data_IF_681751955329
#
_entry.id   IF_681751955329
#
_cell.length_a   1.000
_cell.length_b   1.000
_cell.length_c   1.000
_cell.angle_alpha   90.00
_cell.angle_beta   90.00
_cell.angle_gamma   90.00
#
_symmetry.space_group_name_H-M   'P 1'
#
loop_
_entity.id
_entity.type
_entity.pdbx_description
1 polymer ?
#
# COMPACT_ATOMS: atom_id res chain seq x y z
N UNK A 1 -30.85 12.53 7.48
CA UNK A 1 -29.87 12.47 6.76
C UNK A 1 -29.92 11.50 5.94
N UNK A 2 -30.26 12.02 4.76
CA UNK A 2 -30.93 11.40 3.37
C UNK A 2 -30.34 9.75 2.92
N UNK A 3 -31.12 9.06 3.55
CA UNK A 3 -30.15 7.59 3.45
C UNK A 3 -30.20 7.45 1.93
N UNK A 4 -30.38 7.70 1.04
CA UNK A 4 -30.48 7.40 -0.74
C UNK A 4 -29.46 8.10 -1.75
N UNK A 5 -29.22 8.93 -0.82
CA UNK A 5 -27.87 9.73 -1.75
C UNK A 5 -26.36 9.01 -1.95
N UNK A 6 -26.65 8.47 -2.91
CA UNK A 6 -25.08 8.24 -3.32
C UNK A 6 -24.03 9.36 -4.30
N UNK A 7 -22.84 9.38 -3.81
CA UNK A 7 -22.49 10.40 -3.81
C UNK A 7 -21.74 10.48 -5.30
N UNK A 8 -22.18 11.65 -6.88
CA UNK A 8 -22.12 11.83 -7.95
C UNK A 8 -20.51 11.08 -8.79
N UNK A 9 -19.57 11.22 -7.58
CA UNK A 9 -18.33 10.66 -7.71
C UNK A 9 -18.50 8.54 -7.84
N UNK A 10 -19.28 8.06 -7.24
CA UNK A 10 -19.45 6.76 -7.23
C UNK A 10 -19.93 6.56 -8.49
N UNK A 11 -20.58 6.80 -9.21
CA UNK A 11 -21.47 6.96 -10.27
C UNK A 11 -20.81 7.20 -11.50
N UNK A 12 -19.60 8.13 -11.55
CA UNK A 12 -18.60 8.45 -12.57
C UNK A 12 -17.74 7.23 -12.69
N UNK A 13 -16.97 7.01 -11.36
CA UNK A 13 -16.64 5.49 -11.14
C UNK A 13 -16.82 4.36 -12.03
N UNK A 14 -18.28 3.96 -11.91
CA UNK A 14 -18.93 2.58 -12.30
C UNK A 14 -19.45 3.09 -13.63
N UNK A 15 -19.32 4.24 -14.26
CA UNK A 15 -19.76 4.30 -15.43
C UNK A 15 -18.69 4.55 -16.13
N UNK A 16 -17.37 4.13 -15.66
CA UNK A 16 -15.89 4.32 -16.73
C UNK A 16 -15.58 5.43 -16.65
N UNK A 17 -16.40 6.56 -16.00
CA UNK A 17 -16.34 8.15 -16.98
C UNK A 17 -14.84 8.84 -16.40
N UNK A 18 -14.32 7.89 -15.59
CA UNK A 18 -13.05 8.74 -15.10
C UNK A 18 -12.04 8.32 -15.95
N UNK A 19 -11.44 9.09 -16.94
CA UNK A 19 -9.72 8.82 -17.53
C UNK A 19 -9.24 9.29 -16.50
N UNK A 20 -8.05 8.42 -15.90
CA UNK A 20 -7.32 8.76 -15.24
C UNK A 20 -5.77 8.56 -15.83
N UNK A 21 -5.39 8.02 -17.16
CA UNK A 21 -4.49 8.27 -17.51
C UNK A 21 -4.02 9.27 -17.77
N UNK A 22 -3.95 10.50 -17.77
CA UNK A 22 -3.35 11.44 -17.65
C UNK A 22 -2.71 12.36 -15.99
N UNK A 23 -3.00 11.22 -15.06
CA UNK A 23 -2.36 11.48 -13.69
C UNK A 23 -0.94 10.66 -13.51
N UNK A 24 0.22 11.91 -13.31
CA UNK A 24 1.43 11.17 -13.35
C UNK A 24 1.53 10.40 -11.68
N UNK A 25 0.94 9.78 -10.84
CA UNK A 25 0.98 9.84 -10.01
C UNK A 25 0.44 8.62 -10.17
N UNK A 26 -0.93 8.02 -10.91
CA UNK A 26 -1.22 6.84 -10.92
C UNK A 26 -0.27 6.14 -11.56
N UNK A 27 -0.03 6.92 -13.25
CA UNK A 27 0.70 5.91 -14.03
C UNK A 27 1.67 5.65 -13.19
N UNK A 28 2.85 6.41 -12.36
CA UNK A 28 3.85 6.56 -11.56
C UNK A 28 3.79 4.82 -11.24
N UNK A 29 2.60 4.85 -9.92
CA UNK A 29 1.89 3.83 -9.06
C UNK A 29 2.57 2.43 -10.30
N UNK A 30 1.32 2.36 -11.60
CA UNK A 30 1.21 1.44 -12.09
C UNK A 30 2.41 1.09 -12.26
N UNK A 31 2.93 1.75 -12.91
CA UNK A 31 4.79 1.11 -13.34
C UNK A 31 5.50 0.35 -12.75
N UNK A 32 5.94 1.27 -11.16
CA UNK A 32 6.91 0.87 -10.33
C UNK A 32 5.88 -0.16 -8.83
N UNK A 33 4.88 -0.41 -8.97
CA UNK A 33 4.21 -1.61 -8.39
C UNK A 33 5.13 -2.92 -8.88
N UNK A 34 4.45 -3.08 -9.93
CA UNK A 34 5.20 -4.20 -10.65
C UNK A 34 6.87 -4.86 -10.21
N UNK A 35 7.79 -3.30 -10.64
CA UNK A 35 9.15 -3.74 -10.47
C UNK A 35 9.21 -3.86 -9.16
N UNK A 36 8.18 -3.24 -8.05
CA UNK A 36 8.80 -3.16 -6.67
C UNK A 36 8.14 -4.74 -6.25
N UNK A 37 6.98 -5.46 -6.62
CA UNK A 37 6.95 -6.96 -6.36
C UNK A 37 8.02 -7.83 -7.06
N UNK A 38 8.56 -7.41 -8.16
CA UNK A 38 9.94 -8.67 -8.59
C UNK A 38 10.78 -8.24 -7.57
N UNK A 39 11.41 -7.23 -6.98
CA UNK A 39 12.19 -6.98 -6.19
C UNK A 39 12.10 -7.93 -5.10
N UNK A 40 10.46 -7.54 -4.40
CA UNK A 40 10.24 -7.63 -2.92
C UNK A 40 10.21 -9.49 -3.05
N UNK A 41 10.24 -10.18 -4.35
CA UNK A 41 10.48 -11.97 -4.68
C UNK A 41 11.35 -12.10 -4.38
N UNK A 42 12.74 -11.08 -5.02
CA UNK A 42 14.05 -11.86 -5.16
C UNK A 42 14.83 -11.60 -3.99
N UNK A 43 14.64 -10.17 -3.31
CA UNK A 43 15.05 -9.72 -2.24
C UNK A 43 14.53 -11.36 -0.69
N UNK A 44 13.46 -11.51 -1.29
CA UNK A 44 13.10 -12.40 0.23
C UNK A 44 12.93 -13.97 -0.53
N UNK A 45 12.86 -14.34 -1.37
CA UNK A 45 13.55 -15.69 -2.50
C UNK A 45 11.87 -15.85 -2.13
N UNK A 46 10.52 -15.09 -2.33
CA UNK A 46 9.23 -15.39 -2.13
C UNK A 46 8.41 -15.39 -3.27
N UNK A 47 7.53 -16.39 -3.59
CA UNK A 47 6.21 -16.03 -4.71
C UNK A 47 5.17 -15.08 -4.39
N UNK A 48 4.69 -14.18 -4.77
CA UNK A 48 3.77 -13.28 -4.60
C UNK A 48 2.36 -13.00 -5.94
N UNK A 49 1.70 -13.89 -5.73
CA UNK A 49 0.50 -14.33 -6.44
C UNK A 49 -0.41 -13.30 -6.48
N UNK A 50 -0.52 -12.79 -7.34
CA UNK A 50 -1.68 -11.39 -8.39
C UNK A 50 -2.76 -11.90 -7.82
N UNK A 51 -3.67 -10.98 -7.12
CA UNK A 51 -5.02 -11.17 -6.76
C UNK A 51 -5.77 -10.13 -7.09
N UNK A 52 -7.17 -10.28 -6.76
CA UNK A 52 -8.21 -9.06 -7.22
C UNK A 52 -9.12 -8.52 -6.09
N UNK A 53 -9.63 -7.98 -6.69
CA UNK A 53 -10.76 -7.84 -4.68
C UNK A 53 -11.65 -8.28 -4.59
N UNK A 54 -11.49 -8.42 -3.27
CA UNK A 54 -11.54 -9.10 -2.13
C UNK A 54 -12.83 -8.45 -1.48
N UNK A 55 -14.10 -9.18 -1.16
CA UNK A 55 -15.08 -8.66 -0.41
C UNK A 55 -15.36 -9.31 1.02
N UNK A 56 -15.80 -8.29 2.12
CA UNK A 56 -16.26 -8.66 3.10
C UNK A 56 -17.67 -9.72 2.85
N UNK A 57 -18.07 -10.82 4.01
CA UNK A 57 -18.80 -11.80 3.86
C UNK A 57 -20.00 -11.31 3.20
N UNK A 58 -20.88 -9.80 3.55
CA UNK A 58 -21.67 -9.43 3.34
C UNK A 58 -21.69 -8.88 2.51
N UNK A 59 -20.51 -8.44 0.83
CA UNK A 59 -20.32 -7.81 0.13
C UNK A 59 -20.35 -6.45 0.01
N UNK A 60 -20.32 -6.07 1.23
CA UNK A 60 -20.80 -4.39 1.25
C UNK A 60 -18.91 -4.08 1.48
N UNK A 61 -17.75 -4.20 1.96
CA UNK A 61 -16.87 -3.87 1.93
C UNK A 61 -15.76 -4.65 1.27
N UNK A 62 -15.05 -3.79 0.42
CA UNK A 62 -13.84 -4.48 -0.21
C UNK A 62 -12.75 -4.07 -0.38
N UNK A 63 -11.43 -4.72 -0.36
CA UNK A 63 -10.09 -4.78 -0.99
C UNK A 63 -9.64 -5.01 -1.98
N UNK A 64 -8.05 -4.37 -2.09
CA UNK A 64 -7.92 -4.79 -3.33
C UNK A 64 -6.17 -5.30 -3.22
N UNK A 65 -5.49 -6.33 -2.29
CA UNK A 65 -4.19 -6.14 -2.08
C UNK A 65 -3.18 -6.45 -3.10
N UNK A 66 -2.30 -5.98 -3.16
CA UNK A 66 -1.58 -5.68 -4.23
C UNK A 66 -0.79 -7.22 -4.76
N UNK A 67 -0.72 -8.19 -3.76
CA UNK A 67 -0.59 -9.30 -3.51
C UNK A 67 -0.57 -10.79 -2.55
N UNK A 68 -0.90 -11.69 -2.95
CA UNK A 68 -0.38 -13.18 -1.59
C UNK A 68 0.82 -13.42 -1.85
N UNK A 69 1.00 -13.86 -0.28
CA UNK A 69 2.82 -14.81 -0.13
C UNK A 69 2.68 -15.86 0.65
N UNK A 70 2.50 -17.00 -0.44
CA UNK A 70 1.64 -18.05 0.50
C UNK A 70 0.63 -18.05 0.69
N UNK A 71 0.20 -18.80 1.76
CA UNK A 71 -1.36 -18.57 2.24
C UNK A 71 -2.24 -18.14 3.74
N UNK A 72 -1.06 -17.13 4.24
CA UNK A 72 -1.79 -16.07 5.36
C UNK A 72 -1.11 -15.00 5.08
N UNK A 73 -0.26 -14.85 4.06
CA UNK A 73 0.38 -13.09 4.19
C UNK A 73 -0.08 -12.73 2.93
N UNK A 74 -0.07 -11.01 2.65
CA UNK A 74 -0.44 -10.49 1.79
C UNK A 74 0.26 -9.35 1.63
N UNK A 75 0.90 -8.61 0.58
CA UNK A 75 1.55 -7.32 0.74
C UNK A 75 0.76 -6.24 -0.15
N UNK A 76 0.91 -5.40 0.69
CA UNK A 76 0.88 -3.85 -0.07
C UNK A 76 2.13 -3.23 -0.37
N UNK A 77 1.99 -2.64 -1.66
CA UNK A 77 2.96 -2.12 -2.69
C UNK A 77 2.97 -0.42 -2.26
N UNK A 78 3.14 0.45 -2.19
CA UNK A 78 3.72 1.98 -2.22
C UNK A 78 4.66 2.22 -3.03
N UNK A 79 4.43 2.93 -4.36
CA UNK A 79 5.09 3.77 -5.08
C UNK A 79 4.58 5.11 -4.85
N UNK A 80 5.45 6.13 -4.05
CA UNK A 80 4.84 7.39 -4.03
C UNK A 80 5.50 8.21 -4.69
N UNK A 81 4.59 8.71 -5.52
CA UNK A 81 5.82 9.68 -6.55
C UNK A 81 5.90 11.29 -6.24
N UNK A 82 5.62 11.62 -5.00
CA UNK A 82 5.57 12.86 -4.76
C UNK A 82 7.43 13.05 -3.64
N UNK A 83 7.62 12.00 -3.45
CA UNK A 83 9.10 11.04 -3.29
C UNK A 83 9.99 10.32 -3.73
N UNK A 84 9.68 10.41 -5.00
CA UNK A 84 10.52 9.56 -6.09
C UNK A 84 11.93 9.90 -5.89
N UNK A 85 12.11 11.18 -5.80
CA UNK A 85 13.67 11.15 -5.19
C UNK A 85 14.47 11.64 -3.98
N UNK A 86 13.29 11.50 -2.59
CA UNK A 86 13.15 11.43 -1.52
C UNK A 86 13.75 11.22 -0.79
N UNK A 87 14.95 11.19 0.61
CA UNK A 87 15.40 10.02 1.27
C UNK A 87 13.92 9.42 2.24
N UNK A 88 13.64 8.47 2.47
CA UNK A 88 12.03 7.72 2.49
C UNK A 88 12.08 8.22 4.36
N UNK A 89 12.96 8.15 4.97
CA UNK A 89 12.90 8.18 6.58
C UNK A 89 12.50 10.01 6.85
N UNK A 90 13.02 10.76 5.86
CA UNK A 90 12.58 12.04 6.15
C UNK A 90 11.40 12.34 5.60
N UNK A 91 10.77 11.72 5.19
CA UNK A 91 9.66 11.67 3.55
C UNK A 91 8.10 10.95 5.38
N UNK A 92 8.53 9.60 5.88
CA UNK A 92 8.06 9.78 6.94
C UNK A 92 7.75 10.43 8.42
N UNK A 93 8.96 11.06 8.38
CA UNK A 93 9.16 11.50 9.71
C UNK A 93 8.23 12.67 9.40
N UNK A 94 7.38 13.18 8.21
CA UNK A 94 7.13 14.30 7.78
C UNK A 94 5.05 14.33 7.99
N UNK A 95 5.05 13.26 7.16
CA UNK A 95 3.58 13.07 6.61
C UNK A 95 2.76 12.17 7.55
N UNK A 96 1.45 12.46 8.17
CA UNK A 96 0.92 11.86 8.76
C UNK A 96 -0.09 11.05 7.52
N UNK A 97 0.58 10.73 6.36
CA UNK A 97 -0.65 10.40 5.09
C UNK A 97 -0.29 8.71 4.77
N UNK A 98 0.60 7.73 5.22
CA UNK A 98 1.05 7.08 5.09
C UNK A 98 0.65 5.75 6.44
N UNK A 99 0.21 4.15 6.37
CA UNK A 99 -0.16 3.63 7.35
C UNK A 99 1.51 3.48 8.19
N UNK A 100 2.58 3.66 7.72
CA UNK A 100 3.79 3.92 8.67
C UNK A 100 4.37 5.31 8.75
N UNK A 101 5.05 5.05 9.98
CA UNK A 101 5.19 6.66 10.84
C UNK A 101 6.58 6.09 11.19
N UNK A 102 7.36 7.40 11.14
CA UNK A 102 9.10 7.34 11.36
C UNK A 102 9.19 8.59 12.76
N UNK A 103 8.90 7.92 14.12
CA UNK A 103 8.74 8.75 15.27
C UNK A 103 9.85 7.91 16.13
N UNK A 104 10.97 8.58 16.84
CA UNK A 104 12.06 8.70 18.01
C UNK A 104 13.59 7.63 17.70
N UNK A 105 13.12 7.56 16.15
CA UNK A 105 14.23 7.22 15.54
C UNK A 105 13.36 5.62 15.10
N UNK A 106 12.31 5.31 15.57
CA UNK A 106 12.03 4.24 14.97
C UNK A 106 10.43 3.80 13.98
N UNK A 107 10.77 3.17 12.89
CA UNK A 107 9.48 3.15 12.54
C UNK A 107 8.22 2.09 13.29
N UNK A 108 7.08 2.84 12.56
CA UNK A 108 5.56 2.71 13.66
C UNK A 108 4.96 2.40 12.28
N UNK A 109 4.04 1.00 12.63
CA UNK A 109 2.61 0.81 11.75
C UNK A 109 1.84 1.15 12.51
N UNK A 110 0.72 1.96 12.08
CA UNK A 110 -0.87 1.69 12.01
C UNK A 110 -1.27 0.60 11.62
N UNK A 111 -1.75 -0.24 12.64
CA UNK A 111 -2.72 -1.37 12.54
C UNK A 111 -3.46 -1.14 11.73
N UNK A 112 -4.01 -1.84 10.50
CA UNK A 112 -5.35 -2.02 9.68
C UNK A 112 -5.27 -3.34 8.70
N UNK A 113 -4.68 -4.33 8.98
CA UNK A 113 -3.92 -5.59 9.39
C UNK A 113 -2.99 -6.26 9.38
N UNK A 114 -3.14 -7.78 8.87
CA UNK A 114 -1.77 -8.27 8.62
C UNK A 114 -0.84 -7.55 7.10
N UNK A 115 -0.18 -6.69 6.71
CA UNK A 115 0.40 -6.36 5.47
C UNK A 115 1.80 -6.07 5.48
N UNK A 116 2.28 -6.82 4.55
CA UNK A 116 3.84 -6.22 4.44
C UNK A 116 4.06 -5.65 3.53
N UNK A 117 4.02 -3.94 4.09
CA UNK A 117 4.48 -3.16 3.79
C UNK A 117 5.85 -2.73 2.83
N UNK A 118 5.86 -3.08 1.51
CA UNK A 118 6.88 -2.67 0.91
C UNK A 118 6.65 -1.46 -0.15
N UNK A 119 7.89 -0.12 0.21
CA UNK A 119 7.81 0.87 -0.18
C UNK A 119 9.17 0.70 -0.77
N UNK A 120 8.84 1.52 -2.64
CA UNK A 120 10.62 1.60 -3.17
C UNK A 120 10.56 3.11 -4.25
N UNK A 121 11.35 3.62 -2.96
CA UNK A 121 11.92 5.16 -3.71
C UNK A 121 13.38 5.21 -4.38
N UNK A 122 13.21 5.60 -5.51
CA UNK A 122 13.61 5.50 -6.80
C UNK A 122 15.88 5.83 -6.25
N UNK A 123 16.65 4.85 -5.86
CA UNK A 123 17.93 4.54 -6.65
C UNK A 123 18.76 3.38 -5.72
N UNK A 124 18.12 3.05 -4.91
CA UNK A 124 19.04 2.37 -3.84
C UNK A 124 18.83 1.08 -2.96
N UNK A 125 17.30 1.69 -2.42
CA UNK A 125 16.70 1.18 -1.11
C UNK A 125 15.60 0.91 -1.38
N UNK A 126 15.31 -0.38 -1.26
CA UNK A 126 13.92 -1.23 -0.99
C UNK A 126 13.56 -1.42 0.24
N UNK A 127 12.41 -1.07 1.41
CA UNK A 127 12.40 -1.37 2.55
C UNK A 127 10.89 -1.99 2.58
N UNK A 128 10.69 -2.87 3.29
CA UNK A 128 10.09 -3.89 3.79
C UNK A 128 9.48 -3.43 5.58
N UNK A 129 8.97 -3.67 5.65
CA UNK A 129 8.04 -3.67 7.11
C UNK A 129 6.82 -4.42 7.17
N UNK A 130 7.29 -5.53 8.09
CA UNK A 130 5.69 -6.45 8.20
C UNK A 130 5.08 -5.76 9.50
N UNK A 131 3.95 -6.10 9.04
CA UNK A 131 2.64 -5.50 10.24
C UNK A 131 2.20 -6.77 10.72
N UNK A 132 2.39 -6.85 11.69
CA UNK A 132 1.25 -8.08 12.71
C UNK A 132 0.18 -7.18 13.03
N UNK A 133 -1.16 -8.00 13.08
CA UNK A 133 -2.91 -7.62 13.32
C UNK A 133 -2.60 -7.34 14.67
N UNK A 134 -2.70 -6.26 15.59
CA UNK A 134 -2.66 -6.11 16.83
C UNK A 134 -3.28 -4.78 16.97
N UNK A 135 -4.39 -4.40 17.65
CA UNK A 135 -4.77 -3.12 17.83
C UNK A 135 -4.31 -1.76 18.39
N UNK A 136 -2.81 -1.93 18.05
CA UNK A 136 -2.11 -0.91 18.69
C UNK A 136 -0.74 -0.38 17.89
N UNK A 137 -0.29 0.49 18.04
CA UNK A 137 0.94 0.75 16.90
C UNK A 137 2.43 0.01 17.36
N UNK A 138 3.06 -0.60 16.79
CA UNK A 138 4.16 -1.56 17.05
C UNK A 138 5.35 -0.52 16.67
N UNK A 139 7.07 -0.59 17.27
CA UNK A 139 8.04 -0.07 16.71
C UNK A 139 8.44 -1.44 15.67
N UNK A 140 8.56 -1.07 14.55
CA UNK A 140 9.29 -2.53 13.68
C UNK A 140 10.78 -2.20 13.60
N UNK A 141 11.12 -3.56 14.47
CA UNK A 141 12.93 -3.56 14.76
C UNK A 141 12.84 -4.60 13.87
N UNK A 142 14.33 -4.44 13.18
CA UNK A 142 14.85 -5.46 12.36
C UNK A 142 15.82 -6.30 12.91
N UNK A 143 15.89 -7.55 12.86
CA UNK A 143 17.17 -8.49 13.47
C UNK A 143 18.07 -8.69 12.27
#
# INVERSE_FOLDING_TARGET
>A
MDRGRFPPSLFKTLTGSYNLDGVKQIQWGRYNEKKAIEKFQEQYNVTVTPTGIWFSKEGVIGASPDGLIGENELIEIKCPFRYKDSNFKTVLSVENGYILKYVDNDFFIIPLRKYCLFMYPKRTESRVFPCERTGKLFPVRYE
#
